data_IF_357051025245
#
_entry.id   IF_357051025245
#
_cell.length_a   1.000
_cell.length_b   1.000
_cell.length_c   1.000
_cell.angle_alpha   90.00
_cell.angle_beta   90.00
_cell.angle_gamma   90.00
#
_symmetry.space_group_name_H-M   'P 1'
#
loop_
_entity.id
_entity.type
_entity.pdbx_description
1 polymer ?
#
# COMPACT_ATOMS: atom_id res chain seq x y z
N UNK A 1 -14.01 8.62 12.55
CA UNK A 1 -14.67 7.60 12.70
C UNK A 1 -14.13 6.20 12.96
N UNK A 2 -15.40 5.13 12.52
CA UNK A 2 -14.85 3.88 13.32
C UNK A 2 -14.04 3.35 11.54
N UNK A 3 -13.32 2.68 12.47
CA UNK A 3 -12.69 1.91 10.86
C UNK A 3 -12.46 0.68 11.40
N UNK A 4 -12.66 -0.18 10.93
CA UNK A 4 -11.86 -1.85 10.77
C UNK A 4 -11.04 -1.62 11.21
N UNK A 5 -10.17 -2.19 12.32
CA UNK A 5 -8.68 -2.98 11.92
C UNK A 5 -8.49 -4.45 12.04
N UNK A 6 -7.56 -4.26 11.11
CA UNK A 6 -7.61 -5.90 10.57
C UNK A 6 -5.73 -6.28 11.32
N UNK A 7 -5.49 -7.56 11.51
CA UNK A 7 -4.14 -7.58 12.18
C UNK A 7 -4.07 -8.68 11.12
N UNK A 8 -2.87 -8.79 10.35
CA UNK A 8 -2.17 -9.99 9.34
C UNK A 8 -1.01 -10.33 9.98
N UNK A 9 -0.84 -11.59 10.02
CA UNK A 9 0.46 -12.08 10.16
C UNK A 9 0.47 -12.61 8.89
N UNK A 10 2.00 -13.13 8.29
CA UNK A 10 2.89 -13.73 7.47
C UNK A 10 2.03 -15.32 7.43
N UNK A 11 1.69 -15.73 6.27
CA UNK A 11 1.17 -17.41 6.32
C UNK A 11 2.80 -18.38 6.05
N UNK A 12 3.63 -17.82 5.83
CA UNK A 12 5.11 -18.55 5.87
C UNK A 12 6.33 -17.50 5.99
N UNK A 13 7.63 -18.07 6.17
CA UNK A 13 8.67 -17.58 6.39
C UNK A 13 9.45 -16.53 5.50
N UNK A 14 8.68 -16.88 4.41
CA UNK A 14 9.24 -16.00 2.93
C UNK A 14 8.91 -14.83 2.72
N UNK A 15 7.90 -14.43 3.91
CA UNK A 15 7.48 -12.79 3.81
C UNK A 15 8.45 -12.04 4.61
N UNK A 16 7.87 -10.88 3.80
CA UNK A 16 9.29 -9.68 3.96
C UNK A 16 8.40 -8.92 5.30
N UNK A 17 7.81 -9.08 6.28
CA UNK A 17 7.01 -8.24 7.15
C UNK A 17 6.62 -9.70 8.24
N UNK A 18 6.92 -9.17 9.84
CA UNK A 18 6.38 -10.19 10.38
C UNK A 18 5.06 -9.70 10.90
N UNK A 19 4.50 -8.40 10.92
CA UNK A 19 2.99 -8.17 10.94
C UNK A 19 2.81 -7.29 10.53
N UNK A 20 1.51 -7.19 9.89
CA UNK A 20 0.45 -6.01 9.49
C UNK A 20 -0.54 -5.69 10.41
N UNK A 21 -0.77 -4.22 10.93
CA UNK A 21 -2.09 -3.67 11.03
C UNK A 21 -2.22 -2.69 10.09
N UNK A 22 -3.69 -3.06 9.75
CA UNK A 22 -4.13 -2.31 8.77
C UNK A 22 -5.61 -1.81 9.45
N UNK A 23 -6.09 -0.31 9.56
CA UNK A 23 -7.02 0.51 9.20
C UNK A 23 -7.78 0.32 8.08
N UNK A 24 -8.89 0.59 7.84
CA UNK A 24 -9.81 -0.26 6.86
C UNK A 24 -11.23 1.33 6.85
N UNK A 25 -11.49 1.93 5.71
CA UNK A 25 -13.22 2.98 5.95
C UNK A 25 -14.04 1.77 6.02
N UNK A 26 -15.02 1.67 6.44
CA UNK A 26 -15.80 0.62 6.43
C UNK A 26 -16.70 1.00 5.33
N UNK A 27 -16.85 2.46 4.67
CA UNK A 27 -17.77 2.82 4.08
C UNK A 27 -17.41 2.40 2.44
N UNK A 28 -15.73 2.62 2.41
CA UNK A 28 -15.07 2.71 0.89
C UNK A 28 -14.45 1.14 0.75
N UNK A 29 -14.41 0.74 1.80
CA UNK A 29 -13.41 -0.39 2.11
C UNK A 29 -11.61 -0.14 2.04
N UNK A 30 -11.15 1.31 1.42
CA UNK A 30 -10.07 2.02 1.36
C UNK A 30 -9.23 1.80 2.65
N UNK A 31 -8.04 1.81 2.68
CA UNK A 31 -6.83 1.36 3.98
C UNK A 31 -6.82 3.32 4.04
N UNK A 32 -7.05 3.85 5.53
CA UNK A 32 -6.56 4.44 6.10
C UNK A 32 -5.54 4.73 7.05
N UNK A 33 -5.31 3.51 7.39
CA UNK A 33 -3.73 3.46 8.16
C UNK A 33 -2.85 2.08 7.75
N UNK A 34 -2.18 2.06 7.91
CA UNK A 34 -1.01 0.76 7.36
C UNK A 34 0.32 1.17 8.23
N UNK A 35 0.08 -0.13 9.41
CA UNK A 35 1.58 -0.40 10.00
C UNK A 35 2.18 -1.23 9.95
N UNK A 36 3.41 -1.48 9.27
CA UNK A 36 4.46 -2.91 9.29
C UNK A 36 5.36 -2.80 10.34
N UNK A 37 5.43 -3.99 10.28
CA UNK A 37 6.23 -4.71 11.49
C UNK A 37 7.46 -5.53 11.34
N UNK A 38 8.16 -5.92 11.66
CA UNK A 38 9.51 -7.15 11.17
C UNK A 38 9.30 -8.39 12.13
N UNK A 39 9.89 -9.43 11.86
CA UNK A 39 10.34 -10.76 12.31
C UNK A 39 9.99 -10.13 13.83
N UNK A 40 11.27 -9.21 14.35
CA UNK A 40 11.20 -9.10 16.13
C UNK A 40 10.42 -8.00 16.30
N UNK A 41 9.07 -7.67 15.70
CA UNK A 41 8.08 -6.67 15.85
C UNK A 41 9.01 -4.60 16.15
N UNK A 42 9.80 -5.24 14.88
CA UNK A 42 10.44 -3.32 15.18
C UNK A 42 9.46 -2.84 14.09
N UNK A 43 8.92 -1.95 14.29
CA UNK A 43 8.02 -0.94 13.34
C UNK A 43 8.92 -0.54 12.27
N UNK A 44 8.65 -0.88 10.69
CA UNK A 44 9.08 -0.58 9.50
C UNK A 44 8.85 0.48 9.08
N UNK A 45 7.21 0.53 9.44
CA UNK A 45 6.68 1.63 8.41
C UNK A 45 5.45 2.03 9.18
N UNK A 46 4.68 3.50 9.14
CA UNK A 46 3.27 3.95 9.02
C UNK A 46 2.76 4.73 8.47
N UNK A 47 2.21 3.81 7.60
CA UNK A 47 1.38 4.63 6.54
C UNK A 47 -0.27 5.03 6.46
N UNK A 48 -0.12 6.36 5.99
CA UNK A 48 -1.61 6.80 6.31
C UNK A 48 -2.00 7.66 4.64
N UNK A 49 -2.90 7.02 4.08
CA UNK A 49 -3.59 6.73 3.06
C UNK A 49 -4.65 7.91 2.91
N UNK A 50 -4.66 8.89 2.37
CA UNK A 50 -5.73 10.26 2.16
C UNK A 50 -5.77 10.43 0.80
N UNK A 51 -6.84 11.21 0.85
CA UNK A 51 -7.62 11.67 -0.50
C UNK A 51 -8.10 10.59 -1.42
N UNK A 52 -8.87 9.76 -1.08
CA UNK A 52 -10.00 8.69 -1.36
C UNK A 52 -10.34 9.11 -2.59
N UNK A 53 -10.20 8.54 -3.32
CA UNK A 53 -10.98 9.14 -4.45
C UNK A 53 -11.33 7.81 -5.89
N UNK A 54 -12.75 8.22 -5.88
CA UNK A 54 -13.12 7.10 -7.10
C UNK A 54 -12.52 7.66 -8.34
N UNK A 55 -12.13 6.79 -8.76
CA UNK A 55 -11.62 6.98 -10.42
C UNK A 55 -12.15 6.38 -11.08
N UNK A 56 -12.52 5.37 -10.94
CA UNK A 56 -13.37 4.61 -12.31
C UNK A 56 -14.79 3.80 -11.44
N UNK A 57 -15.89 3.29 -12.32
CA UNK A 57 -17.26 2.72 -11.60
C UNK A 57 -16.39 1.75 -10.59
N UNK A 58 -16.63 1.52 -9.51
CA UNK A 58 -16.64 0.61 -8.42
C UNK A 58 -14.91 0.44 -7.86
N UNK A 59 -14.22 1.70 -8.49
CA UNK A 59 -12.70 1.93 -8.18
C UNK A 59 -12.66 3.27 -7.02
N UNK A 60 -12.47 2.65 -5.98
CA UNK A 60 -11.74 4.08 -5.01
C UNK A 60 -9.94 3.72 -4.70
N UNK A 61 -9.22 4.79 -4.70
CA UNK A 61 -8.03 4.75 -4.19
C UNK A 61 -7.46 5.88 -3.55
N UNK A 62 -6.54 5.75 -2.75
CA UNK A 62 -5.90 6.74 -1.51
C UNK A 62 -4.73 7.72 -3.09
N UNK A 63 -5.29 8.98 -3.12
CA UNK A 63 -4.01 9.51 -4.41
C UNK A 63 -2.79 9.99 -3.54
N UNK A 64 -3.06 10.05 -2.29
CA UNK A 64 -1.66 10.18 -1.87
C UNK A 64 -1.30 9.66 -0.30
N UNK A 65 -0.07 8.89 -0.41
CA UNK A 65 0.36 7.82 0.89
C UNK A 65 1.52 8.78 1.53
N UNK A 66 1.44 8.93 2.88
CA UNK A 66 1.98 9.37 3.98
C UNK A 66 2.64 8.49 4.43
N UNK A 67 4.45 8.45 4.62
CA UNK A 67 4.76 7.64 5.85
C UNK A 67 5.56 7.88 6.58
N UNK A 68 5.80 7.79 8.05
CA UNK A 68 6.48 8.31 8.79
C UNK A 68 6.96 7.16 9.24
N UNK A 69 7.92 7.32 10.22
CA UNK A 69 9.40 6.82 10.60
C UNK A 69 8.80 6.46 12.25
N UNK A 70 10.14 5.92 12.58
CA UNK A 70 9.85 5.10 14.26
C UNK A 70 9.33 6.57 15.35
N UNK A 71 10.07 7.68 14.38
CA UNK A 71 10.23 9.12 15.64
C UNK A 71 8.77 9.79 14.78
N UNK A 72 7.79 9.10 14.42
CA UNK A 72 6.58 9.92 13.81
C UNK A 72 6.58 11.23 13.18
N UNK A 73 8.25 10.96 12.19
CA UNK A 73 8.62 12.44 11.71
C UNK A 73 8.35 11.47 9.93
N UNK A 74 7.57 12.75 9.37
CA UNK A 74 7.22 12.15 7.96
C UNK A 74 8.62 12.02 6.90
N UNK A 75 8.68 10.41 6.48
CA UNK A 75 9.60 10.42 5.90
C UNK A 75 9.48 10.29 4.27
N UNK A 76 8.30 9.85 3.79
CA UNK A 76 8.26 9.86 2.42
C UNK A 76 6.78 10.59 2.09
N UNK A 77 6.55 11.16 1.01
CA UNK A 77 4.98 11.48 0.19
C UNK A 77 5.24 10.62 -0.96
N UNK A 78 3.78 9.95 -1.52
CA UNK A 78 3.62 9.14 -2.78
C UNK A 78 2.52 9.88 -3.38
N UNK A 79 2.31 10.36 -4.44
CA UNK A 79 1.10 11.03 -5.16
C UNK A 79 0.78 10.26 -6.36
N UNK A 80 -0.54 10.09 -6.47
CA UNK A 80 -0.83 9.59 -7.62
C UNK A 80 -1.43 11.12 -9.24
N UNK A 81 -1.51 11.59 -10.20
CA UNK A 81 -2.06 12.33 -10.73
C UNK A 81 -2.56 12.24 -12.10
N UNK A 82 -1.99 10.74 -12.32
CA UNK A 82 -2.69 10.45 -13.41
C UNK A 82 -3.09 9.02 -13.38
N UNK A 83 -4.32 9.01 -13.48
CA UNK A 83 -4.69 6.96 -13.24
C UNK A 83 -5.77 6.84 -14.26
N UNK A 84 -5.31 6.38 -14.92
CA UNK A 84 -5.87 5.04 -16.21
C UNK A 84 -6.45 3.77 -15.41
N UNK A 85 -7.56 3.26 -15.96
CA UNK A 85 -7.97 2.04 -14.97
C UNK A 85 -8.52 1.34 -16.42
N UNK A 86 -8.55 -0.06 -16.69
CA UNK A 86 -8.45 -0.78 -17.77
C UNK A 86 -8.21 -0.35 -19.16
N UNK A 87 -6.72 0.10 -18.85
CA UNK A 87 -6.33 0.97 -20.19
C UNK A 87 -6.26 0.19 -21.61
N UNK A 88 -6.42 -1.12 -21.05
CA UNK A 88 -5.63 -2.49 -22.15
C UNK A 88 -4.49 -2.27 -22.20
N UNK A 89 -3.11 -2.35 -21.29
CA UNK A 89 -1.94 -2.25 -21.02
C UNK A 89 -1.36 -3.63 -21.39
N UNK A 90 -0.71 -3.73 -22.67
CA UNK A 90 0.11 -4.72 -22.97
C UNK A 90 1.08 -5.91 -22.52
N UNK A 91 1.05 -7.09 -22.78
CA UNK A 91 1.01 -8.09 -21.88
C UNK A 91 3.34 -8.08 -21.96
N UNK A 92 3.36 -7.73 -22.84
CA UNK A 92 4.88 -7.87 -23.04
C UNK A 92 5.55 -7.11 -22.33
N UNK A 93 4.93 -5.88 -21.75
CA UNK A 93 5.51 -4.83 -20.94
C UNK A 93 5.61 -5.51 -19.73
N UNK A 94 5.13 -6.79 -18.80
CA UNK A 94 5.48 -7.54 -17.99
C UNK A 94 6.21 -8.92 -18.20
N UNK A 95 7.29 -8.91 -19.37
CA UNK A 95 8.14 -9.89 -19.82
C UNK A 95 9.20 -8.95 -18.64
N UNK A 96 10.40 -10.09 -18.51
CA UNK A 96 11.45 -9.84 -17.85
C UNK A 96 12.46 -9.32 -19.34
N UNK A 97 13.20 -7.81 -19.45
CA UNK A 97 14.41 -7.55 -20.34
C UNK A 97 15.16 -8.90 -20.39
N UNK A 98 15.21 -9.10 -22.01
CA UNK A 98 16.36 -9.74 -22.62
C UNK A 98 17.36 -9.63 -21.99
N UNK A 99 17.99 -10.92 -21.14
CA UNK A 99 19.07 -10.66 -20.39
C UNK A 99 20.20 -10.91 -21.68
N UNK A 100 19.89 -10.80 -22.60
CA UNK A 100 21.16 -10.95 -23.80
C UNK A 100 22.03 -10.07 -23.58
N UNK A 101 23.13 -9.96 -22.63
CA UNK A 101 24.95 -9.72 -23.01
C UNK A 101 24.85 -8.75 -21.62
N UNK A 102 25.83 -8.90 -21.10
CA UNK A 102 27.20 -7.99 -20.50
C UNK A 102 28.21 -9.47 -19.97
#
# INVERSE_FOLDING_TARGET
>A
GNTYHIRGLPASDAAVYGRIDLWVDPETFVPVRRILYDANENLLVDARFLDATAVADGVTLPLRIETYNGDGELANVISYVKIMVNSSVPDDLFNPPDKSNG
#
